data_IF_545430758065
#
_entry.id   IF_545430758065
#
_cell.length_a   1.000
_cell.length_b   1.000
_cell.length_c   1.000
_cell.angle_alpha   90.00
_cell.angle_beta   90.00
_cell.angle_gamma   90.00
#
_symmetry.space_group_name_H-M   'P 1'
#
loop_
_entity.id
_entity.type
_entity.pdbx_description
1 polymer ?
#
# COMPACT_ATOMS: atom_id res chain seq x y z
N UNK A 1 30.87 -18.87 37.52
CA UNK A 1 30.46 -17.82 36.88
C UNK A 1 29.51 -17.67 36.50
N UNK A 2 28.60 -16.88 37.05
CA UNK A 2 27.19 -16.78 36.47
C UNK A 2 27.57 -16.37 34.60
N UNK A 3 26.79 -16.93 33.52
CA UNK A 3 27.04 -16.42 32.56
C UNK A 3 25.93 -15.30 32.62
N UNK A 4 26.71 -13.84 32.09
CA UNK A 4 26.41 -12.98 32.01
C UNK A 4 25.23 -12.85 30.55
N UNK A 5 23.37 -13.51 30.47
CA UNK A 5 22.77 -13.26 29.33
C UNK A 5 22.50 -11.59 29.56
N UNK A 6 23.28 -10.93 28.67
CA UNK A 6 22.78 -9.67 27.99
C UNK A 6 21.36 -10.04 27.43
N UNK A 7 20.68 -9.66 27.99
CA UNK A 7 19.21 -8.93 27.71
C UNK A 7 19.29 -8.19 26.90
N UNK A 8 19.30 -8.53 25.10
CA UNK A 8 19.32 -7.83 23.78
C UNK A 8 18.47 -7.00 23.96
N UNK A 9 18.31 -5.28 24.18
CA UNK A 9 17.87 -4.82 24.05
C UNK A 9 16.74 -4.76 23.21
N UNK A 10 15.18 -4.53 23.14
CA UNK A 10 14.26 -4.51 22.57
C UNK A 10 14.09 -3.26 21.85
N UNK A 11 14.20 -2.91 20.56
CA UNK A 11 13.63 -1.88 19.83
C UNK A 11 12.49 -1.64 19.31
N UNK A 12 11.70 -0.54 19.71
CA UNK A 12 9.93 -0.66 19.06
C UNK A 12 9.68 0.99 18.07
N UNK A 13 9.21 0.43 17.11
CA UNK A 13 8.93 1.34 15.96
C UNK A 13 7.07 0.81 15.95
N UNK A 14 5.89 1.96 16.22
CA UNK A 14 4.82 1.47 15.40
C UNK A 14 5.03 2.03 14.06
N UNK A 15 4.22 1.90 13.03
CA UNK A 15 4.27 2.53 11.88
C UNK A 15 2.97 2.13 11.36
N UNK A 16 1.98 3.54 11.19
CA UNK A 16 0.32 3.32 10.72
C UNK A 16 0.36 3.66 9.70
N UNK A 17 -0.46 2.64 8.50
CA UNK A 17 -0.64 3.07 7.33
C UNK A 17 -1.71 2.55 7.05
N UNK A 18 -2.91 3.61 6.43
CA UNK A 18 -4.74 3.24 6.42
C UNK A 18 -5.22 3.05 7.26
N UNK A 19 -4.71 3.53 8.58
CA UNK A 19 -4.84 3.43 9.87
C UNK A 19 -4.98 2.27 10.70
N UNK A 20 -4.31 1.31 9.90
CA UNK A 20 -3.91 0.10 10.77
C UNK A 20 -2.41 0.17 11.38
N UNK A 21 -2.19 0.05 12.85
CA UNK A 21 -0.83 0.26 13.47
C UNK A 21 -0.46 -1.10 13.64
N UNK A 22 1.40 -0.94 12.53
CA UNK A 22 2.21 -2.26 12.37
C UNK A 22 3.12 -1.74 13.75
N UNK A 23 3.42 -3.01 14.96
CA UNK A 23 4.79 -2.93 15.37
C UNK A 23 5.56 -3.72 15.33
N UNK A 24 6.48 -2.95 14.93
CA UNK A 24 8.20 -3.75 15.16
C UNK A 24 8.91 -3.72 15.72
N UNK A 25 9.74 -4.79 16.35
CA UNK A 25 10.50 -4.92 17.15
C UNK A 25 11.89 -5.23 16.58
N UNK A 26 13.16 -4.81 17.32
CA UNK A 26 13.82 -5.28 16.48
C UNK A 26 15.29 -5.08 17.28
N UNK A 27 16.15 -5.69 17.28
CA UNK A 27 17.46 -5.73 18.46
C UNK A 27 18.44 -4.75 17.81
N UNK A 28 17.97 -4.43 16.16
CA UNK A 28 19.20 -3.62 15.26
C UNK A 28 18.80 -2.17 15.31
N UNK A 29 19.73 -1.10 16.15
CA UNK A 29 19.51 -0.15 16.32
C UNK A 29 19.86 0.69 14.99
N UNK A 30 20.77 -0.18 14.23
CA UNK A 30 20.73 0.98 12.38
C UNK A 30 19.63 0.41 11.50
N UNK A 31 19.04 -0.60 11.87
CA UNK A 31 17.92 -0.92 10.85
C UNK A 31 16.59 -0.62 11.41
N UNK A 32 16.59 0.18 13.03
CA UNK A 32 15.51 1.15 13.00
C UNK A 32 15.57 2.32 12.72
N UNK A 33 16.55 2.69 12.28
CA UNK A 33 17.10 4.06 12.08
C UNK A 33 16.67 4.27 10.47
N UNK A 34 17.32 2.79 9.84
CA UNK A 34 16.40 2.91 8.52
C UNK A 34 15.00 3.41 8.65
N UNK A 35 14.11 2.33 9.22
CA UNK A 35 12.74 2.25 9.46
C UNK A 35 12.30 3.45 9.33
N UNK A 36 12.49 4.38 10.90
CA UNK A 36 12.34 5.58 10.95
C UNK A 36 12.42 6.94 9.78
N UNK A 37 13.54 6.48 9.17
CA UNK A 37 13.96 7.84 7.98
C UNK A 37 12.85 7.28 6.92
N UNK A 38 12.67 6.11 6.50
CA UNK A 38 11.54 5.85 5.40
C UNK A 38 10.44 6.27 5.60
N UNK A 39 9.76 5.83 7.20
CA UNK A 39 8.44 5.58 7.01
C UNK A 39 8.39 7.28 8.42
N UNK A 40 9.04 7.82 7.73
CA UNK A 40 8.98 9.32 8.72
C UNK A 40 7.35 10.17 8.92
N UNK A 41 6.97 10.27 7.75
CA UNK A 41 5.34 10.81 8.12
C UNK A 41 4.04 9.28 8.10
N UNK A 42 4.96 8.41 9.01
CA UNK A 42 4.00 7.78 8.69
C UNK A 42 4.09 6.61 9.96
N UNK A 43 5.35 7.55 11.36
CA UNK A 43 5.51 7.06 12.46
C UNK A 43 4.61 7.19 13.88
N UNK A 44 4.01 6.41 14.37
CA UNK A 44 3.21 6.94 15.66
C UNK A 44 4.44 7.08 16.78
N UNK A 45 3.55 8.32 17.36
CA UNK A 45 4.33 8.82 18.40
C UNK A 45 3.88 8.33 19.91
N UNK A 46 2.82 7.03 19.89
CA UNK A 46 2.80 6.34 21.27
C UNK A 46 3.16 4.70 20.64
N UNK A 47 3.96 4.66 21.24
CA UNK A 47 4.88 3.45 21.17
C UNK A 47 3.36 2.12 21.88
N UNK A 48 2.67 2.73 22.47
CA UNK A 48 2.09 1.53 23.46
C UNK A 48 0.68 1.67 22.82
N UNK A 49 0.42 2.19 21.86
CA UNK A 49 -0.86 1.82 21.17
C UNK A 49 -1.51 0.54 20.46
N UNK A 50 -2.47 0.09 20.33
CA UNK A 50 -2.47 -1.09 19.97
C UNK A 50 -2.44 -1.43 18.84
N UNK A 51 -1.65 -2.53 18.83
CA UNK A 51 -0.92 -3.06 16.79
C UNK A 51 -2.07 -4.03 17.12
N UNK A 52 -2.17 -3.48 15.25
CA UNK A 52 -3.32 -4.68 14.53
C UNK A 52 -2.31 -6.30 13.92
N UNK A 53 -0.84 -5.24 14.21
CA UNK A 53 0.07 -6.71 13.86
C UNK A 53 1.38 -5.78 14.16
N UNK A 54 1.87 -7.04 14.70
CA UNK A 54 3.44 -7.31 15.30
C UNK A 54 4.08 -7.73 14.65
N UNK A 55 5.43 -7.20 14.45
CA UNK A 55 6.64 -8.36 13.99
C UNK A 55 7.76 -8.28 14.82
N UNK A 56 8.41 -9.13 15.13
CA UNK A 56 9.52 -9.13 15.64
C UNK A 56 10.84 -9.52 14.80
N UNK A 57 11.39 -8.41 14.18
CA UNK A 57 12.36 -8.06 12.96
C UNK A 57 14.10 -9.03 13.52
N UNK A 58 14.03 -9.99 12.39
CA UNK A 58 15.91 -10.36 13.27
C UNK A 58 16.75 -9.89 11.54
N UNK A 59 17.60 -9.05 11.72
CA UNK A 59 18.88 -8.31 10.54
C UNK A 59 19.95 -10.15 10.37
N UNK A 60 19.63 -10.00 9.06
CA UNK A 60 20.90 -11.31 8.26
C UNK A 60 21.75 -10.67 7.97
N UNK A 61 23.17 -11.40 8.33
CA UNK A 61 24.19 -10.58 7.54
C UNK A 61 24.12 -10.62 6.31
N UNK A 62 24.00 -12.11 5.96
CA UNK A 62 23.98 -12.51 4.98
C UNK A 62 22.68 -12.59 3.67
N UNK A 63 23.08 -12.13 2.51
CA UNK A 63 22.22 -12.38 1.55
C UNK A 63 21.44 -13.55 1.53
N UNK A 64 19.90 -14.19 1.11
CA UNK A 64 19.41 -15.39 1.41
C UNK A 64 19.72 -16.19 -0.08
N UNK A 65 19.47 -15.00 -1.30
CA UNK A 65 19.26 -16.12 -2.76
C UNK A 65 18.81 -14.61 -3.64
N UNK A 66 18.71 -14.59 -5.01
CA UNK A 66 18.27 -13.75 -5.60
C UNK A 66 17.15 -12.74 -5.02
N UNK A 67 17.71 -11.43 -5.03
CA UNK A 67 16.49 -10.29 -4.34
C UNK A 67 15.62 -9.96 -5.70
N UNK A 68 15.77 -10.41 -6.32
CA UNK A 68 14.83 -10.15 -7.55
C UNK A 68 14.15 -11.62 -7.86
N UNK A 69 14.14 -12.66 -7.48
CA UNK A 69 13.00 -13.59 -7.04
C UNK A 69 11.60 -13.39 -6.75
N UNK A 70 10.64 -14.34 -7.60
CA UNK A 70 9.22 -14.45 -7.27
C UNK A 70 8.86 -14.32 -5.73
N UNK A 71 7.90 -12.91 -5.42
CA UNK A 71 7.36 -13.76 -4.49
C UNK A 71 6.50 -14.90 -4.35
N UNK A 72 6.68 -15.06 -3.05
CA UNK A 72 5.64 -16.56 -2.72
C UNK A 72 4.93 -16.29 -0.98
N UNK A 73 3.49 -16.39 -1.37
CA UNK A 73 2.84 -16.31 0.10
C UNK A 73 1.67 -17.36 -0.46
N UNK A 74 2.23 -18.18 1.03
CA UNK A 74 1.36 -19.73 1.56
C UNK A 74 0.72 -19.77 2.39
N UNK A 75 -0.59 -20.16 2.98
CA UNK A 75 -1.38 -19.89 4.06
C UNK A 75 -1.22 -21.71 4.59
N UNK A 76 -0.97 -21.94 6.07
CA UNK A 76 -0.52 -23.06 6.67
C UNK A 76 -1.12 -23.44 7.78
N UNK A 77 -2.56 -23.58 7.66
CA UNK A 77 -3.29 -23.74 8.31
C UNK A 77 -3.28 -22.38 9.52
N UNK A 78 -3.70 -21.84 9.06
CA UNK A 78 -3.73 -20.01 9.35
C UNK A 78 -2.83 -18.67 9.48
N UNK A 79 -1.48 -19.70 9.29
CA UNK A 79 -0.79 -19.16 9.12
C UNK A 79 0.09 -18.36 7.35
N UNK A 80 0.25 -17.95 8.00
CA UNK A 80 0.98 -17.24 6.37
C UNK A 80 2.17 -17.04 6.36
N UNK A 81 3.05 -17.53 5.42
CA UNK A 81 4.30 -17.62 5.16
C UNK A 81 4.75 -16.79 3.68
N UNK A 82 5.84 -16.02 3.88
CA UNK A 82 6.17 -14.85 2.97
C UNK A 82 7.61 -14.86 2.13
N UNK A 83 7.84 -15.47 1.41
CA UNK A 83 9.33 -15.05 1.10
C UNK A 83 9.36 -14.85 -0.33
N UNK A 84 10.71 -13.92 -0.30
CA UNK A 84 11.30 -13.63 -1.92
C UNK A 84 12.76 -14.01 -1.29
N UNK A 85 14.19 -13.59 -2.22
CA UNK A 85 15.14 -13.93 -2.24
C UNK A 85 15.94 -13.11 -1.32
N UNK A 86 15.38 -11.67 -0.56
CA UNK A 86 15.67 -10.92 0.76
C UNK A 86 14.96 -11.22 1.43
N UNK A 87 14.10 -11.90 1.90
CA UNK A 87 13.31 -12.19 3.22
C UNK A 87 13.11 -13.29 3.37
N UNK A 88 12.21 -13.53 4.62
CA UNK A 88 11.26 -14.83 4.85
C UNK A 88 10.55 -14.04 6.16
N UNK A 89 9.04 -14.57 6.06
CA UNK A 89 8.43 -14.14 6.92
C UNK A 89 7.15 -14.89 7.67
N UNK A 90 6.92 -14.69 8.44
CA UNK A 90 5.54 -15.68 9.37
C UNK A 90 4.71 -14.54 9.74
N UNK A 91 3.29 -14.86 9.64
CA UNK A 91 2.59 -13.88 10.42
C UNK A 91 1.13 -14.75 10.48
N UNK A 92 0.73 -14.65 11.57
CA UNK A 92 -0.26 -15.41 12.22
C UNK A 92 -1.67 -14.24 12.64
N UNK A 93 -3.05 -14.06 11.60
CA UNK A 93 -3.72 -13.29 11.70
C UNK A 93 -4.02 -13.38 13.25
N UNK A 94 -4.40 -14.88 13.77
CA UNK A 94 -5.44 -14.65 14.71
C UNK A 94 -4.73 -14.61 16.28
N UNK A 95 -3.29 -14.08 16.21
CA UNK A 95 -2.64 -13.98 17.19
C UNK A 95 -1.50 -12.29 17.01
N UNK A 96 -2.43 -11.91 15.67
CA UNK A 96 -1.67 -10.84 14.84
C UNK A 96 -0.20 -11.10 15.07
N UNK A 97 0.69 -11.59 15.49
CA UNK A 97 1.68 -11.68 15.60
C UNK A 97 2.68 -12.25 14.28
N UNK A 98 4.16 -11.96 14.17
CA UNK A 98 4.68 -12.62 13.21
C UNK A 98 6.24 -12.27 13.43
N UNK A 99 6.98 -12.82 12.21
CA UNK A 99 8.54 -12.39 12.29
C UNK A 99 9.17 -12.12 10.78
N UNK A 100 9.59 -11.33 11.34
CA UNK A 100 10.64 -11.24 9.83
C UNK A 100 11.98 -11.78 9.92
N UNK A 101 12.39 -12.06 8.91
CA UNK A 101 13.68 -12.34 8.95
C UNK A 101 14.48 -12.01 7.42
N UNK A 102 15.47 -10.73 7.50
CA UNK A 102 15.83 -9.89 6.36
C UNK A 102 17.24 -9.34 6.38
N UNK A 103 18.03 -9.19 5.06
CA UNK A 103 19.04 -8.07 5.19
C UNK A 103 19.02 -6.76 5.59
N UNK A 104 19.43 -5.93 6.08
CA UNK A 104 19.71 -4.41 6.68
C UNK A 104 18.88 -3.48 5.06
N UNK A 105 17.56 -3.64 4.62
CA UNK A 105 17.58 -2.92 3.59
C UNK A 105 16.09 -2.69 3.96
N UNK A 106 15.78 -1.49 3.77
CA UNK A 106 14.18 -1.02 3.82
C UNK A 106 13.16 -1.46 2.49
N UNK A 107 13.35 -2.36 1.76
CA UNK A 107 12.32 -2.42 0.39
C UNK A 107 12.00 -3.98 0.95
N UNK A 108 12.82 -4.36 1.38
CA UNK A 108 12.46 -5.80 1.89
C UNK A 108 11.12 -5.86 3.00
N UNK A 109 11.43 -5.02 4.15
CA UNK A 109 10.19 -4.46 4.94
C UNK A 109 8.97 -4.20 4.07
N UNK A 110 9.43 -3.11 3.14
CA UNK A 110 7.44 -2.66 2.17
C UNK A 110 7.47 -4.28 1.74
N UNK A 111 8.24 -4.74 1.31
CA UNK A 111 7.39 -5.93 0.45
C UNK A 111 5.97 -6.52 1.65
N UNK A 112 7.25 -7.34 2.73
CA UNK A 112 6.43 -7.68 3.51
C UNK A 112 4.76 -6.88 4.14
N UNK A 113 4.96 -5.70 3.98
CA UNK A 113 3.90 -4.90 4.96
C UNK A 113 2.96 -4.34 3.62
N UNK A 114 3.71 -4.43 2.23
CA UNK A 114 2.61 -4.22 1.26
C UNK A 114 1.49 -5.68 1.13
N UNK A 115 2.52 -6.57 1.84
CA UNK A 115 1.61 -8.08 1.65
C UNK A 115 0.77 -8.48 2.31
N UNK A 116 1.23 -7.80 3.93
CA UNK A 116 0.54 -8.62 5.02
C UNK A 116 -0.76 -7.45 5.27
N UNK A 117 -0.58 -5.86 4.24
CA UNK A 117 -1.75 -5.26 4.07
C UNK A 117 -3.12 -5.49 3.21
N UNK A 118 -2.30 -6.10 2.48
CA UNK A 118 -3.40 -6.74 1.27
C UNK A 118 -3.83 -7.81 1.81
N UNK A 119 -3.74 -8.71 2.54
CA UNK A 119 -3.83 -9.61 3.08
C UNK A 119 -5.07 -9.13 4.41
N UNK A 120 -5.08 -8.53 4.43
CA UNK A 120 -5.84 -8.00 5.98
C UNK A 120 -6.68 -7.16 4.74
N UNK A 121 -6.63 -6.27 3.76
CA UNK A 121 -7.70 -5.52 3.19
C UNK A 121 -9.08 -6.38 2.76
N UNK A 122 -8.21 -7.69 1.91
CA UNK A 122 -8.71 -8.54 1.23
C UNK A 122 -10.57 -9.10 1.99
N UNK A 123 -10.56 -9.67 3.07
CA UNK A 123 -11.39 -10.32 3.23
C UNK A 123 -12.46 -8.70 4.37
N UNK A 124 -12.33 -7.37 4.23
CA UNK A 124 -12.63 -6.56 4.65
C UNK A 124 -13.40 -5.27 3.59
N UNK A 125 -13.27 -5.56 2.04
CA UNK A 125 -13.65 -5.09 0.82
C UNK A 125 -12.34 -3.92 0.69
N UNK A 126 -11.57 -4.11 1.40
CA UNK A 126 -10.80 -3.04 1.01
C UNK A 126 -9.76 -3.30 -0.14
N UNK A 127 -9.14 -2.57 -0.65
CA UNK A 127 -7.88 -3.00 -1.85
C UNK A 127 -6.75 -2.27 -2.01
N UNK A 128 -5.39 -2.83 -2.29
CA UNK A 128 -4.34 -2.01 -2.74
C UNK A 128 -4.41 -1.87 -4.05
N UNK A 129 -3.92 -0.89 -4.61
CA UNK A 129 -4.15 -0.39 -5.99
C UNK A 129 -2.93 -0.15 -6.22
N UNK A 130 -2.29 -0.04 -7.48
CA UNK A 130 -1.29 0.07 -8.45
C UNK A 130 -1.70 1.50 -9.09
N UNK A 131 -2.13 2.94 -8.03
CA UNK A 131 -2.38 3.65 -8.57
C UNK A 131 -1.93 4.98 -7.70
N UNK A 132 -1.32 6.16 -8.39
CA UNK A 132 -1.86 7.46 -8.01
C UNK A 132 -2.84 7.55 -7.32
N UNK A 133 -2.73 8.67 -6.54
CA UNK A 133 -3.89 9.02 -5.72
C UNK A 133 -3.55 10.93 -5.01
N UNK A 134 -4.38 11.43 -5.24
CA UNK A 134 -4.40 12.72 -4.50
C UNK A 134 -6.09 13.18 -4.11
N UNK A 135 -6.08 14.26 -2.79
CA UNK A 135 -7.08 15.07 -2.72
C UNK A 135 -7.19 16.04 -3.25
N UNK A 136 -8.69 16.40 -3.09
CA UNK A 136 -8.77 18.00 -3.62
C UNK A 136 -9.97 18.33 -3.56
N UNK A 137 -10.20 19.46 -2.84
CA UNK A 137 -11.33 19.55 -2.30
C UNK A 137 -12.09 18.85 -1.60
N UNK A 138 -11.41 18.17 -0.31
CA UNK A 138 -12.08 17.36 0.54
C UNK A 138 -12.25 16.12 -0.09
N UNK A 139 -11.78 15.39 -1.13
CA UNK A 139 -12.38 14.28 -1.81
C UNK A 139 -10.97 13.56 -2.07
N UNK A 140 -11.17 12.12 -2.46
CA UNK A 140 -9.73 11.56 -3.04
C UNK A 140 -9.89 11.01 -4.15
N UNK A 141 -9.31 11.34 -5.09
CA UNK A 141 -9.55 10.93 -6.77
C UNK A 141 -7.95 10.05 -6.98
N UNK A 142 -8.38 8.71 -7.43
CA UNK A 142 -7.64 7.82 -7.84
C UNK A 142 -7.56 7.48 -9.35
N UNK A 143 -6.07 7.56 -10.01
CA UNK A 143 -5.76 7.25 -11.08
C UNK A 143 -4.96 6.12 -11.19
N UNK A 144 -5.55 5.26 -11.83
CA UNK A 144 -5.22 3.35 -12.17
C UNK A 144 -4.88 3.59 -14.05
N UNK A 145 -3.71 2.90 -13.88
CA UNK A 145 -3.45 3.07 -15.48
C UNK A 145 -2.04 1.84 -15.65
N UNK A 146 -1.90 1.33 -16.93
CA UNK A 146 -0.48 0.98 -17.62
C UNK A 146 0.98 1.05 -16.98
N UNK A 147 1.66 0.42 -17.09
CA UNK A 147 3.24 1.26 -16.99
C UNK A 147 3.18 2.18 -18.49
N UNK A 148 3.60 3.52 -17.56
CA UNK A 148 3.71 4.45 -19.15
C UNK A 148 2.35 5.38 -19.03
N UNK A 149 1.39 5.02 -18.81
CA UNK A 149 -0.35 5.61 -18.56
C UNK A 149 0.23 7.20 -18.22
N UNK A 150 0.99 7.67 -17.08
CA UNK A 150 0.81 8.97 -16.77
C UNK A 150 0.73 9.13 -15.30
N UNK A 151 0.96 7.82 -14.34
CA UNK A 151 0.52 8.14 -13.11
C UNK A 151 1.62 9.46 -11.98
N UNK A 152 2.67 9.05 -12.69
CA UNK A 152 3.73 10.18 -11.90
C UNK A 152 3.29 11.34 -12.52
N UNK A 153 3.47 11.48 -14.25
CA UNK A 153 2.99 12.42 -14.54
C UNK A 153 1.86 13.51 -13.82
N UNK A 154 1.10 12.45 -13.79
CA UNK A 154 -0.83 13.38 -13.36
C UNK A 154 -0.86 13.79 -12.00
N UNK A 155 0.53 13.37 -10.93
CA UNK A 155 1.29 13.43 -9.03
C UNK A 155 1.98 14.58 -9.57
N UNK A 156 2.64 14.65 -10.80
CA UNK A 156 3.79 15.88 -10.55
C UNK A 156 2.95 17.16 -11.08
N UNK A 157 2.05 16.88 -11.94
CA UNK A 157 1.33 18.35 -12.35
C UNK A 157 0.19 18.40 -11.08
N UNK A 158 -0.14 17.95 -10.23
CA UNK A 158 -0.91 18.40 -8.83
C UNK A 158 -0.90 19.98 -8.63
N UNK A 159 -2.19 20.54 -8.56
CA UNK A 159 -2.02 21.73 -8.27
C UNK A 159 -1.25 22.28 -6.65
N UNK A 160 -0.99 23.23 -6.34
CA UNK A 160 -0.50 23.25 -4.70
C UNK A 160 -1.95 23.05 -3.63
N UNK A 161 -2.92 23.18 -4.17
CA UNK A 161 -4.12 22.95 -3.20
C UNK A 161 -4.63 21.55 -3.66
N UNK A 162 -3.87 20.20 -4.12
CA UNK A 162 -4.43 19.05 -3.59
C UNK A 162 -2.98 18.29 -3.13
N UNK A 163 -3.53 17.92 -2.29
CA UNK A 163 -2.55 16.74 -1.43
C UNK A 163 -2.15 15.54 -2.09
N UNK A 164 -0.85 14.56 -1.93
CA UNK A 164 -0.41 13.86 -2.36
C UNK A 164 -0.70 12.91 -1.82
N UNK A 165 -1.59 11.58 -1.61
CA UNK A 165 -1.52 10.42 -0.97
C UNK A 165 -0.66 9.72 -1.55
N UNK A 166 -0.68 8.87 -2.28
CA UNK A 166 0.62 8.48 -3.05
C UNK A 166 0.87 8.96 -4.59
N UNK A 167 1.86 8.39 -4.97
CA UNK A 167 2.42 7.96 -6.53
C UNK A 167 2.27 6.85 -7.06
N UNK A 168 2.34 5.27 -5.98
CA UNK A 168 2.66 4.54 -6.85
C UNK A 168 1.45 3.06 -6.40
N UNK A 169 1.33 3.16 -4.78
CA UNK A 169 0.34 2.27 -3.95
C UNK A 169 -0.52 3.04 -3.54
N UNK A 170 -2.33 2.97 -3.94
CA UNK A 170 -2.92 3.71 -3.34
C UNK A 170 -3.62 2.94 -1.94
N UNK A 171 -3.97 3.07 -1.25
CA UNK A 171 -4.57 2.38 0.08
C UNK A 171 -5.95 2.79 0.24
N UNK A 172 -7.36 1.78 0.13
CA UNK A 172 -8.49 2.04 -0.49
C UNK A 172 -9.47 0.89 0.61
N UNK A 173 -9.96 1.31 1.61
CA UNK A 173 -10.69 0.77 2.60
C UNK A 173 -12.07 1.16 2.46
N UNK A 174 -12.69 0.20 3.07
CA UNK A 174 -14.78 0.03 2.56
C UNK A 174 -14.96 1.04 3.81
N UNK A 175 -15.73 1.87 3.79
CA UNK A 175 -16.27 2.29 5.26
C UNK A 175 -17.66 2.90 4.68
N UNK A 176 -18.60 1.42 5.45
CA UNK A 176 -20.19 1.60 4.97
C UNK A 176 -20.39 1.63 3.36
N UNK A 177 -21.29 2.04 3.47
CA UNK A 177 -21.48 2.77 1.61
C UNK A 177 -20.72 3.05 0.67
N UNK A 178 -19.37 3.56 1.46
CA UNK A 178 -18.24 4.30 0.56
C UNK A 178 -17.02 3.44 0.63
N UNK A 179 -16.34 4.23 0.20
CA UNK A 179 -14.67 3.99 0.41
C UNK A 179 -13.55 5.68 0.87
N UNK A 180 -12.97 5.21 1.65
CA UNK A 180 -11.75 6.17 1.81
C UNK A 180 -10.34 5.75 1.20
N UNK A 181 -9.85 6.33 0.77
CA UNK A 181 -8.50 6.61 0.29
C UNK A 181 -7.19 7.12 1.30
N UNK A 182 -6.31 6.29 1.30
CA UNK A 182 -5.47 6.60 2.84
C UNK A 182 -3.84 6.61 1.57
N UNK A 183 -3.18 7.64 2.58
CA UNK A 183 -1.91 7.95 1.87
C UNK A 183 -0.77 6.85 2.32
N UNK A 184 0.16 6.82 1.72
CA UNK A 184 0.74 5.90 1.89
C UNK A 184 2.64 6.34 1.97
N UNK A 185 3.57 5.14 2.33
CA UNK A 185 4.88 5.56 2.19
C UNK A 185 5.39 4.89 1.22
N UNK A 186 4.44 4.19 0.56
CA UNK A 186 5.15 3.73 -0.76
C UNK A 186 5.15 4.67 -1.95
N UNK A 187 6.53 4.92 -2.53
CA UNK A 187 7.10 5.55 -3.33
C UNK A 187 7.20 4.76 -4.57
N UNK A 188 6.80 5.82 -5.75
CA UNK A 188 7.29 5.56 -6.78
C UNK A 188 8.44 6.27 -7.27
N UNK A 189 8.22 6.54 -8.63
CA UNK A 189 9.15 7.39 -9.18
C UNK A 189 9.57 9.17 -8.95
N UNK A 190 8.58 9.59 -8.22
CA UNK A 190 8.63 10.49 -7.66
C UNK A 190 9.30 10.70 -6.53
N UNK A 191 9.83 9.60 -5.81
CA UNK A 191 10.36 9.53 -4.45
C UNK A 191 9.92 10.20 -3.81
N UNK A 192 8.89 10.49 -3.67
CA UNK A 192 7.82 11.59 -2.30
C UNK A 192 7.46 10.79 -1.81
N UNK A 193 7.05 10.67 -0.34
CA UNK A 193 6.08 10.19 0.60
C UNK A 193 4.86 10.55 -0.04
N UNK A 194 3.74 9.88 0.55
CA UNK A 194 2.28 10.70 0.67
C UNK A 194 2.44 11.18 1.94
N UNK A 195 1.57 11.71 2.09
CA UNK A 195 0.93 12.50 3.44
C UNK A 195 -0.06 11.56 3.87
N UNK A 196 0.09 11.23 5.37
CA UNK A 196 -0.71 10.12 6.06
C UNK A 196 -2.03 11.24 6.45
N UNK A 197 -2.81 11.01 5.47
CA UNK A 197 -3.87 11.49 5.76
C UNK A 197 -4.81 10.71 5.44
N UNK A 198 -6.47 10.93 5.06
CA UNK A 198 -7.39 10.35 4.60
C UNK A 198 -8.49 11.19 3.73
N UNK A 199 -9.16 10.57 2.75
CA UNK A 199 -10.39 11.31 2.90
C UNK A 199 -11.22 10.46 1.71
N UNK A 200 -12.58 10.85 1.39
CA UNK A 200 -13.55 9.88 0.97
C UNK A 200 -13.20 9.53 -0.26
N UNK A 201 -13.40 8.51 -1.20
CA UNK A 201 -13.15 8.48 -2.58
C UNK A 201 -14.50 9.19 -3.39
N UNK A 202 -13.72 9.83 -4.17
CA UNK A 202 -14.96 10.56 -4.88
C UNK A 202 -14.90 9.89 -6.29
N UNK A 203 -13.60 9.54 -7.01
CA UNK A 203 -13.76 8.98 -8.79
C UNK A 203 -12.93 8.14 -8.69
N UNK A 204 -12.42 7.15 -9.38
CA UNK A 204 -11.61 6.94 -10.56
C UNK A 204 -11.46 6.86 -11.73
N UNK A 205 -10.04 7.56 -11.92
CA UNK A 205 -9.98 7.99 -13.58
C UNK A 205 -8.69 6.54 -13.93
N UNK A 206 -9.18 6.07 -14.62
CA UNK A 206 -8.47 4.96 -15.31
C UNK A 206 -7.90 6.18 -16.60
N UNK A 207 -6.47 6.01 -16.45
CA UNK A 207 -5.56 6.73 -17.52
C UNK A 207 -5.22 6.35 -18.72
N UNK A 208 -5.52 7.55 -20.01
CA UNK A 208 -4.67 7.60 -21.10
C UNK A 208 -4.23 8.46 -21.71
N UNK A 209 -3.25 8.63 -22.55
CA UNK A 209 -2.13 9.33 -23.34
C UNK A 209 -3.21 9.95 -24.25
N UNK A 210 -3.45 11.18 -24.76
CA UNK A 210 -4.23 11.59 -25.95
C UNK A 210 -3.72 12.88 -25.89
N UNK A 211 -4.00 13.67 -27.11
CA UNK A 211 -3.87 14.85 -27.93
C UNK A 211 -4.72 16.08 -27.01
N UNK A 212 -5.69 15.59 -25.48
CA UNK A 212 -6.70 16.62 -25.42
C UNK A 212 -6.75 16.29 -24.07
N UNK A 213 -7.34 17.30 -23.38
CA UNK A 213 -7.68 16.84 -21.87
C UNK A 213 -9.20 16.65 -21.86
N UNK A 214 -10.03 15.18 -21.39
CA UNK A 214 -10.75 15.28 -21.38
C UNK A 214 -11.29 13.61 -20.73
N UNK A 215 -12.81 13.70 -19.96
CA UNK A 215 -13.03 12.69 -19.31
C UNK A 215 -14.37 11.71 -20.26
N UNK A 216 -14.28 10.99 -20.58
CA UNK A 216 -14.94 9.59 -20.84
C UNK A 216 -15.96 8.68 -20.09
N UNK A 217 -16.46 8.27 -20.46
CA UNK A 217 -17.67 7.00 -19.54
C UNK A 217 -16.70 5.96 -19.88
N UNK A 218 -17.03 4.84 -18.81
CA UNK A 218 -16.31 3.57 -18.97
C UNK A 218 -17.29 2.68 -18.81
N UNK A 219 -17.31 1.46 -19.64
CA UNK A 219 -18.27 0.21 -19.55
C UNK A 219 -18.12 -0.06 -18.07
N UNK A 220 -19.24 -0.67 -17.77
CA UNK A 220 -18.83 -1.33 -15.97
C UNK A 220 -17.96 -2.75 -15.86
N UNK A 221 -18.03 -3.00 -17.10
CA UNK A 221 -17.38 -4.54 -17.54
C UNK A 221 -15.74 -4.46 -17.68
N UNK A 222 -14.82 -2.92 -18.02
CA UNK A 222 -14.20 -2.78 -19.23
C UNK A 222 -13.77 -1.83 -17.23
N UNK A 223 -14.27 -1.25 -16.79
CA UNK A 223 -14.11 -0.69 -15.43
C UNK A 223 -13.49 -1.47 -14.13
N UNK A 224 -14.32 -2.55 -14.31
CA UNK A 224 -13.73 -4.06 -13.08
C UNK A 224 -12.50 -4.59 -13.55
N UNK A 225 -12.08 -4.90 -14.56
CA UNK A 225 -11.26 -5.46 -15.24
C UNK A 225 -10.44 -4.72 -15.61
N UNK A 226 -10.39 -3.05 -15.60
CA UNK A 226 -9.60 -2.28 -15.35
C UNK A 226 -9.04 -2.04 -13.63
N UNK A 227 -9.59 -2.29 -12.77
CA UNK A 227 -9.53 -1.90 -11.52
C UNK A 227 -9.01 -3.64 -11.34
N UNK A 228 -9.21 -4.81 -11.51
CA UNK A 228 -8.81 -5.49 -10.99
C UNK A 228 -7.03 -6.15 -11.66
N UNK A 229 -7.02 -5.70 -12.49
CA UNK A 229 -5.56 -5.29 -13.26
C UNK A 229 -4.52 -4.67 -12.53
N UNK A 230 -4.86 -3.81 -12.13
CA UNK A 230 -4.08 -2.85 -10.71
C UNK A 230 -4.53 -3.09 -9.29
N UNK A 231 -4.96 -4.38 -9.22
CA UNK A 231 -5.24 -4.46 -7.41
C UNK A 231 -3.30 -5.32 -7.33
N UNK A 232 -2.95 -5.14 -6.42
CA UNK A 232 -2.12 -5.52 -5.45
C UNK A 232 -2.02 -6.72 -4.52
N UNK A 233 -2.58 -7.71 -5.06
CA UNK A 233 -2.52 -9.33 -4.32
C UNK A 233 -1.39 -10.29 -4.35
N UNK A 234 -1.48 -11.21 -3.40
CA UNK A 234 0.16 -11.67 -3.58
C UNK A 234 -0.48 -13.35 -3.21
N UNK A 235 -1.68 -13.83 -3.06
CA UNK A 235 -1.95 -14.68 -2.12
C UNK A 235 -2.83 -15.83 -3.33
N UNK A 236 -2.55 -17.14 -3.55
CA UNK A 236 -3.19 -17.46 -3.78
C UNK A 236 -4.71 -18.06 -3.36
N UNK A 237 -5.17 -17.82 -2.15
CA UNK A 237 -5.79 -18.31 -1.71
C UNK A 237 -7.47 -18.34 -2.43
N UNK A 238 -7.68 -19.33 -2.80
CA UNK A 238 -9.05 -19.29 -3.36
C UNK A 238 -10.51 -18.31 -3.12
N UNK A 239 -10.23 -18.44 -1.57
CA UNK A 239 -11.65 -17.48 -0.69
C UNK A 239 -10.85 -16.02 -0.60
N UNK A 240 -10.08 -15.57 -0.76
CA UNK A 240 -8.94 -14.09 -0.65
C UNK A 240 -9.64 -13.94 -2.35
N UNK A 241 -8.99 -14.22 -3.18
CA UNK A 241 -9.10 -13.91 -4.52
C UNK A 241 -10.62 -13.60 -5.07
N UNK A 242 -11.45 -14.69 -4.49
CA UNK A 242 -13.03 -14.09 -4.45
C UNK A 242 -13.34 -12.71 -3.66
N UNK A 243 -12.75 -12.98 -2.50
CA UNK A 243 -12.97 -11.69 -1.71
C UNK A 243 -12.52 -10.38 -2.87
N UNK A 244 -11.49 -10.27 -3.35
CA UNK A 244 -11.41 -9.56 -4.32
C UNK A 244 -11.90 -9.24 -5.17
N UNK A 245 -11.93 -10.23 -6.18
CA UNK A 245 -13.28 -10.14 -7.09
C UNK A 245 -14.63 -9.57 -7.08
N UNK A 246 -15.17 -9.84 -5.69
CA UNK A 246 -16.36 -9.41 -5.08
C UNK A 246 -16.04 -7.85 -4.66
N UNK A 247 -15.03 -7.73 -4.11
CA UNK A 247 -14.94 -6.24 -3.28
C UNK A 247 -14.29 -5.25 -4.90
N UNK A 248 -13.71 -5.87 -5.89
CA UNK A 248 -13.90 -4.53 -7.12
C UNK A 248 -14.90 -4.54 -7.55
N UNK A 249 -15.81 -5.62 -7.82
CA UNK A 249 -17.47 -5.38 -8.64
C UNK A 249 -18.13 -4.30 -7.27
N UNK A 250 -18.41 -4.41 -6.62
CA UNK A 250 -18.69 -3.50 -5.64
C UNK A 250 -18.01 -2.04 -5.56
N UNK A 251 -16.65 -2.08 -5.35
CA UNK A 251 -16.03 -0.31 -5.53
C UNK A 251 -16.61 -0.26 -6.98
N UNK A 252 -16.87 -0.92 -8.11
CA UNK A 252 -17.07 0.13 -9.18
C UNK A 252 -18.49 0.26 -9.41
N UNK A 253 -19.64 -0.59 -8.86
CA UNK A 253 -20.72 -0.01 -8.69
C UNK A 253 -21.26 1.43 -7.67
N UNK A 254 -20.14 1.59 -7.10
CA UNK A 254 -20.21 2.72 -5.83
C UNK A 254 -19.55 3.92 -6.18
N UNK A 255 -18.52 3.43 -6.71
CA UNK A 255 -17.35 4.75 -7.13
C UNK A 255 -17.69 4.93 -8.25
N UNK A 256 -17.66 5.98 -8.86
CA UNK A 256 -17.70 6.63 -10.60
C UNK A 256 -15.81 6.39 -10.99
N UNK A 257 -16.06 5.74 -12.07
CA UNK A 257 -15.14 5.31 -13.10
C UNK A 257 -15.11 6.10 -14.25
N UNK A 258 -14.21 6.41 -14.69
CA UNK A 258 -13.78 7.24 -15.91
C UNK A 258 -12.68 6.96 -16.51
N UNK A 259 -12.71 7.26 -18.38
CA UNK A 259 -11.60 7.53 -18.50
C UNK A 259 -10.93 8.82 -18.62
N UNK A 260 -9.54 9.29 -17.90
CA UNK A 260 -9.06 10.27 -18.31
C UNK A 260 -8.00 10.33 -19.27
N UNK A 261 -7.97 10.97 -20.58
CA UNK A 261 -7.22 10.97 -21.57
C UNK A 261 -6.14 12.81 -21.31
N UNK A 262 -5.31 12.49 -21.44
CA UNK A 262 -4.55 14.06 -21.32
C UNK A 262 -3.16 14.09 -21.85
N UNK A 263 -2.89 15.09 -22.28
CA UNK A 263 -1.59 15.77 -22.26
C UNK A 263 -1.29 15.78 -20.91
N UNK A 264 0.43 16.29 -20.90
CA UNK A 264 1.12 16.19 -19.78
C UNK A 264 1.00 17.99 -19.48
N UNK A 265 -0.04 18.45 -19.00
CA UNK A 265 -0.34 20.00 -18.48
C UNK A 265 -1.74 20.19 -17.23
N UNK A 266 -1.00 20.77 -16.44
CA UNK A 266 -1.56 20.94 -15.37
C UNK A 266 -3.20 21.68 -15.82
N UNK A 267 -3.51 22.07 -16.49
CA UNK A 267 -4.87 22.05 -17.02
C UNK A 267 -5.82 20.81 -16.93
N UNK A 268 -5.28 19.95 -17.06
CA UNK A 268 -5.96 18.35 -16.59
C UNK A 268 -6.64 18.30 -15.23
N UNK A 269 -6.51 18.96 -14.28
CA UNK A 269 -6.38 19.35 -12.86
C UNK A 269 -7.87 19.54 -12.89
N UNK A 270 -8.30 20.76 -13.66
CA UNK A 270 -9.36 21.53 -14.24
C UNK A 270 -10.35 20.72 -14.28
N UNK A 271 -10.87 19.21 -15.02
CA UNK A 271 -11.17 18.52 -15.19
C UNK A 271 -11.51 17.02 -13.69
N UNK A 272 -10.55 17.44 -12.98
CA UNK A 272 -10.73 16.54 -11.71
C UNK A 272 -11.21 17.53 -10.50
N UNK A 273 -12.45 16.71 -10.31
CA UNK A 273 -13.26 16.89 -9.01
C UNK A 273 -14.11 18.32 -9.53
N UNK A 274 -13.92 18.86 -10.80
CA UNK A 274 -15.61 19.89 -11.31
C UNK A 274 -16.75 19.21 -11.02
#
# INVERSE_FOLDING_TARGET
>A
MPELTTEVERLTLVIEIGGMPVRVNTSDPGFLAILQDRYSGFVSGNDDQDAEVEFDVEISRTAFADPDADVSVTNHSGRWCLQRGDFRAEWEPASRTGWVRQTANKYSFDAVLRIVHSLVLAPQGGLLLHSASAIRNGKAFLFAGVSGAGKTTISRLAPPGATLLTDEISYVRKNGVGYTAYGTPFTGELAKLGENVSAPVAALYLLAQGPENRIDPVAPAEAARSLLANVLFFAEDEELVQSIFHSAFEFVSRVPVSRLTFVPDARVWELIGS
#
